data_IF_474936483977
#
_entry.id   IF_474936483977
#
_cell.length_a   1.000
_cell.length_b   1.000
_cell.length_c   1.000
_cell.angle_alpha   90.00
_cell.angle_beta   90.00
_cell.angle_gamma   90.00
#
_symmetry.space_group_name_H-M   'P 1'
#
loop_
_entity.id
_entity.type
_entity.pdbx_description
1 polymer ?
#
# COMPACT_ATOMS: atom_id res chain seq x y z
N UNK A 1 -0.08 3.38 -16.35
CA UNK A 1 -0.59 2.52 -15.14
C UNK A 1 -1.66 2.22 -15.05
N UNK A 2 -2.36 1.32 -14.45
CA UNK A 2 -4.23 0.98 -14.25
C UNK A 2 -4.43 0.79 -13.22
N UNK A 3 -5.60 1.47 -12.40
CA UNK A 3 -6.02 1.55 -10.99
C UNK A 3 -6.61 0.52 -10.88
N UNK A 4 -7.15 -0.44 -10.38
CA UNK A 4 -8.09 -1.19 -10.12
C UNK A 4 -9.13 -1.20 -8.54
N UNK A 5 -10.44 -0.69 -8.85
CA UNK A 5 -10.88 -0.47 -7.51
C UNK A 5 -12.35 -1.27 -7.65
N UNK A 6 -12.10 -2.66 -7.29
CA UNK A 6 -13.07 -3.40 -7.50
C UNK A 6 -12.91 -4.30 -6.38
N UNK A 7 -13.93 -5.67 -5.44
CA UNK A 7 -13.39 -6.38 -4.49
C UNK A 7 -13.98 -7.73 -4.88
N UNK A 8 -13.95 -7.80 -6.41
CA UNK A 8 -13.97 -9.12 -7.30
C UNK A 8 -12.67 -9.46 -7.86
N UNK A 9 -12.48 -10.80 -7.74
CA UNK A 9 -11.28 -11.07 -7.73
C UNK A 9 -11.13 -11.41 -9.23
N UNK A 10 -12.58 -12.12 -9.35
CA UNK A 10 -11.82 -12.48 -11.19
C UNK A 10 -12.11 -11.30 -12.13
N UNK A 11 -13.30 -10.54 -11.64
CA UNK A 11 -13.02 -9.42 -12.62
C UNK A 11 -11.32 -8.71 -12.61
N UNK A 12 -10.85 -8.40 -10.96
CA UNK A 12 -9.56 -8.22 -10.84
C UNK A 12 -8.24 -9.17 -12.56
N UNK A 13 -8.57 -10.06 -12.29
CA UNK A 13 -8.19 -10.79 -13.17
C UNK A 13 -7.96 -10.61 -14.50
N UNK A 14 -8.97 -10.67 -14.37
CA UNK A 14 -9.83 -9.90 -16.29
C UNK A 14 -9.38 -8.87 -16.55
N UNK A 15 -9.11 -7.79 -16.09
CA UNK A 15 -8.69 -6.27 -16.21
C UNK A 15 -6.81 -6.38 -16.04
N UNK A 16 -6.34 -7.41 -15.37
CA UNK A 16 -4.85 -7.13 -15.19
C UNK A 16 -4.75 -7.92 -16.48
N UNK A 17 -5.11 -9.09 -16.94
CA UNK A 17 -4.92 -9.45 -18.25
C UNK A 17 -5.14 -8.46 -19.53
N UNK A 18 -6.81 -8.25 -19.82
CA UNK A 18 -6.54 -7.39 -20.87
C UNK A 18 -5.26 -5.81 -20.24
N UNK A 19 -5.15 -5.38 -19.80
CA UNK A 19 -4.34 -4.08 -19.49
C UNK A 19 -2.64 -4.72 -19.69
N UNK A 20 -2.50 -6.09 -19.46
CA UNK A 20 -1.17 -6.63 -19.63
C UNK A 20 -0.94 -7.19 -20.43
N UNK A 21 -2.18 -7.55 -21.47
CA UNK A 21 -2.79 -7.41 -23.29
C UNK A 21 -2.02 -6.68 -24.29
N UNK A 22 -2.64 -5.26 -23.36
CA UNK A 22 -1.99 -3.95 -24.33
C UNK A 22 -1.24 -3.51 -24.03
N UNK A 23 -0.46 -3.65 -22.71
CA UNK A 23 1.07 -3.31 -22.42
C UNK A 23 1.96 -3.85 -21.43
N UNK A 24 2.18 -5.39 -21.67
CA UNK A 24 3.13 -5.83 -21.46
C UNK A 24 3.93 -5.59 -19.98
N UNK A 25 4.24 -4.07 -19.94
CA UNK A 25 4.88 -3.39 -18.96
C UNK A 25 3.86 -2.46 -17.86
N UNK A 26 2.44 -2.90 -18.48
CA UNK A 26 1.81 -1.95 -16.87
C UNK A 26 1.90 -2.42 -15.51
N UNK A 27 2.05 -0.88 -15.21
CA UNK A 27 1.97 -0.76 -13.78
C UNK A 27 0.08 -1.02 -13.26
N UNK A 28 0.18 -2.01 -12.57
CA UNK A 28 -1.15 -2.64 -11.86
C UNK A 28 -1.28 -2.46 -10.44
N UNK A 29 -2.32 -1.44 -10.43
CA UNK A 29 -2.28 -1.19 -8.49
C UNK A 29 -3.66 -1.48 -8.26
N UNK A 30 -4.10 -1.98 -7.02
CA UNK A 30 -5.11 -2.77 -6.63
C UNK A 30 -5.56 -2.20 -5.16
N UNK A 31 -6.60 -1.45 -5.29
CA UNK A 31 -6.83 -0.57 -4.20
C UNK A 31 -6.85 -1.68 -3.29
N UNK A 32 -6.46 -1.43 -1.65
CA UNK A 32 -6.27 -2.91 -0.87
C UNK A 32 -8.07 -3.07 0.06
N UNK A 33 -8.18 -3.85 0.28
CA UNK A 33 -9.31 -4.05 1.33
C UNK A 33 -9.38 -4.92 2.30
N UNK A 34 -10.02 -5.76 3.21
CA UNK A 34 -9.75 -6.31 4.11
C UNK A 34 -8.65 -7.49 3.87
N UNK A 35 -8.68 -7.90 4.92
CA UNK A 35 -6.96 -8.73 4.96
C UNK A 35 -6.80 -10.18 4.44
N UNK A 36 -8.05 -10.53 4.38
CA UNK A 36 -8.42 -11.80 3.20
C UNK A 36 -8.48 -11.24 2.00
N UNK A 37 -9.32 -10.62 1.79
CA UNK A 37 -8.98 -9.83 0.18
C UNK A 37 -7.51 -9.16 -0.45
N UNK A 38 -6.81 -8.54 0.49
CA UNK A 38 -5.60 -7.88 0.43
C UNK A 38 -4.59 -9.43 0.31
N UNK A 39 -5.01 -10.67 0.79
CA UNK A 39 -4.11 -12.03 0.59
C UNK A 39 -4.34 -12.31 -0.73
N UNK A 40 -5.99 -12.62 -0.67
CA UNK A 40 -5.47 -13.17 -2.52
C UNK A 40 -5.61 -12.13 -3.13
N UNK A 41 -5.35 -10.89 -2.96
CA UNK A 41 -4.69 -9.90 -4.31
C UNK A 41 -3.36 -10.16 -4.11
N UNK A 42 -2.56 -10.25 -2.98
CA UNK A 42 -1.11 -10.49 -3.31
C UNK A 42 -0.72 -11.67 -3.76
N UNK A 43 -1.78 -12.47 -3.96
CA UNK A 43 -1.24 -14.33 -5.13
C UNK A 43 -1.32 -14.13 -6.17
N UNK A 44 -2.02 -12.92 -6.78
CA UNK A 44 -2.04 -12.59 -8.19
C UNK A 44 -1.15 -12.42 -9.14
N UNK A 45 -0.67 -13.10 -9.91
CA UNK A 45 0.42 -12.27 -11.10
C UNK A 45 -0.07 -11.38 -11.79
N UNK A 46 0.86 -10.51 -11.85
CA UNK A 46 0.70 -8.78 -12.50
C UNK A 46 0.34 -8.20 -11.79
N UNK A 47 -0.01 -8.14 -10.13
CA UNK A 47 -0.22 -6.78 -9.57
C UNK A 47 1.41 -6.44 -8.81
N UNK A 48 1.31 -5.15 -8.93
CA UNK A 48 2.90 -4.14 -8.80
C UNK A 48 2.21 -3.84 -7.28
N UNK A 49 1.33 -3.13 -7.32
CA UNK A 49 0.66 -2.32 -6.04
C UNK A 49 -0.23 -2.75 -5.43
N UNK A 50 -0.30 -2.59 -4.24
CA UNK A 50 -1.90 -2.72 -2.97
C UNK A 50 -1.75 -1.42 -2.59
N UNK A 51 -2.20 -0.82 -2.84
CA UNK A 51 -3.20 1.02 -2.39
C UNK A 51 -3.95 1.24 -1.11
N UNK A 52 -3.28 1.59 -0.12
CA UNK A 52 -3.97 2.10 1.03
C UNK A 52 -4.43 1.00 1.43
N UNK A 53 -3.71 0.35 2.69
CA UNK A 53 -4.34 -0.55 3.00
C UNK A 53 -4.70 -0.06 4.50
N UNK A 54 -4.12 0.69 4.74
CA UNK A 54 -4.54 1.71 5.85
C UNK A 54 -5.97 2.44 5.90
N UNK A 55 -6.60 2.64 4.83
CA UNK A 55 -7.41 3.18 4.38
C UNK A 55 -8.98 2.93 4.32
N UNK A 56 -9.51 2.57 5.78
CA UNK A 56 -10.76 1.50 5.84
C UNK A 56 -11.96 2.05 7.00
N UNK A 57 -12.88 1.88 7.11
CA UNK A 57 -13.52 2.19 8.09
C UNK A 57 -13.91 1.28 9.46
N UNK A 58 -13.43 0.32 9.12
CA UNK A 58 -13.16 -0.93 10.20
C UNK A 58 -12.79 -0.23 12.01
N UNK A 59 -13.06 -0.89 12.40
CA UNK A 59 -12.78 -0.69 13.97
C UNK A 59 -11.19 -1.39 14.30
N UNK A 60 -10.64 -0.65 14.97
CA UNK A 60 -9.31 -1.27 16.07
C UNK A 60 -9.44 -2.30 16.49
N UNK A 61 -8.67 -3.48 16.60
CA UNK A 61 -8.94 -4.62 17.55
C UNK A 61 -8.43 -4.08 18.95
N UNK A 62 -8.98 -4.52 19.94
CA UNK A 62 -8.67 -4.36 21.03
C UNK A 62 -7.20 -4.24 21.40
N UNK A 63 -6.34 -4.79 21.31
CA UNK A 63 -5.40 -4.81 21.18
C UNK A 63 -3.94 -4.43 20.20
N UNK A 64 -4.75 -4.42 19.06
CA UNK A 64 -4.03 -3.45 18.16
C UNK A 64 -4.95 -3.02 17.24
N UNK A 65 -4.25 -2.07 16.17
CA UNK A 65 -5.02 -1.39 15.30
C UNK A 65 -4.66 -1.86 13.89
N UNK A 66 -6.31 -2.15 13.66
CA UNK A 66 -6.04 -2.45 12.24
C UNK A 66 -5.49 -1.37 11.10
N UNK A 67 -4.28 -1.75 10.69
CA UNK A 67 -3.67 -1.33 9.47
C UNK A 67 -3.71 -1.63 8.12
N UNK A 68 -4.93 -2.99 7.95
CA UNK A 68 -4.41 -3.31 6.75
C UNK A 68 -4.07 -4.35 6.27
N UNK A 69 -2.74 -4.34 7.47
CA UNK A 69 -1.46 -4.96 6.81
C UNK A 69 -1.41 -6.40 8.40
N UNK A 70 -0.79 -7.51 7.93
CA UNK A 70 -0.15 -7.95 8.92
C UNK A 70 1.48 -8.64 8.32
N UNK A 71 2.14 -9.08 9.69
CA UNK A 71 3.86 -9.43 9.26
C UNK A 71 3.39 -10.68 7.62
N UNK A 72 2.57 -11.80 7.74
CA UNK A 72 2.05 -12.55 6.73
C UNK A 72 2.20 -11.72 5.49
N UNK A 73 0.94 -10.65 5.13
CA UNK A 73 1.22 -10.05 3.95
C UNK A 73 2.09 -9.26 3.32
N UNK A 74 2.91 -8.70 4.70
CA UNK A 74 3.85 -8.00 4.55
C UNK A 74 5.19 -9.11 4.03
N UNK A 75 5.46 -9.77 4.51
CA UNK A 75 5.93 -10.65 3.78
C UNK A 75 5.80 -11.38 2.58
N UNK A 76 4.72 -12.04 1.99
CA UNK A 76 4.17 -12.38 1.22
C UNK A 76 4.00 -11.09 -0.04
N UNK A 77 3.61 -10.27 -0.07
CA UNK A 77 3.92 -8.57 -0.40
C UNK A 77 5.64 -8.66 -1.06
N UNK A 78 6.81 -8.77 -0.72
CA UNK A 78 8.10 -8.90 -0.51
C UNK A 78 8.59 -10.17 -1.48
N UNK A 79 7.69 -11.45 -0.72
CA UNK A 79 8.33 -12.02 -1.64
C UNK A 79 7.84 -12.24 -3.07
N UNK A 80 6.58 -11.22 -3.53
CA UNK A 80 5.73 -11.68 -4.92
C UNK A 80 6.38 -9.70 -5.53
N UNK A 81 7.40 -9.08 -4.97
CA UNK A 81 7.79 -7.82 -5.63
C UNK A 81 6.65 -6.88 -5.77
N UNK A 82 5.70 -6.74 -4.73
CA UNK A 82 4.52 -6.26 -4.74
C UNK A 82 4.95 -5.21 -3.88
N UNK A 83 4.87 -3.71 -4.20
CA UNK A 83 4.94 -2.64 -2.86
C UNK A 83 3.75 -2.09 -2.37
N UNK A 84 3.94 -1.65 -1.39
CA UNK A 84 2.45 -0.89 -0.54
C UNK A 84 2.88 0.76 -0.50
N UNK A 85 1.47 1.12 -0.78
CA UNK A 85 1.52 3.05 -1.40
C UNK A 85 0.55 3.09 -0.61
N UNK A 86 1.00 4.57 -0.10
CA UNK A 86 0.29 4.76 1.19
C UNK A 86 -0.39 6.31 -0.18
N UNK A 87 -2.03 6.38 -0.14
CA UNK A 87 -2.31 7.74 -0.90
C UNK A 87 -2.38 8.74 -0.15
N UNK A 88 -1.57 9.85 -0.13
CA UNK A 88 -1.30 11.30 0.69
C UNK A 88 -2.42 12.20 0.06
N UNK A 89 -3.02 12.03 -1.11
CA UNK A 89 -4.37 12.98 -1.26
C UNK A 89 -5.44 12.92 -1.00
N UNK A 90 -5.57 11.19 -0.47
CA UNK A 90 -6.51 10.74 0.17
C UNK A 90 -6.23 11.18 1.66
N UNK A 91 -5.47 10.71 2.00
CA UNK A 91 -4.86 11.15 3.55
C UNK A 91 -4.65 12.68 4.13
N UNK A 92 -4.49 13.58 2.74
CA UNK A 92 -4.85 15.26 3.06
C UNK A 92 -6.28 15.84 3.03
N UNK A 93 -7.31 14.81 2.50
CA UNK A 93 -8.46 15.08 2.39
C UNK A 93 -9.77 14.51 3.62
N UNK A 94 -8.88 13.78 4.70
CA UNK A 94 -9.38 13.10 5.63
C UNK A 94 -9.63 13.99 6.82
N UNK A 95 -10.22 14.09 7.74
CA UNK A 95 -10.71 15.68 8.88
C UNK A 95 -9.81 15.04 9.68
N UNK A 96 -9.71 15.80 10.77
CA UNK A 96 -8.21 15.52 11.43
C UNK A 96 -8.48 14.59 12.50
N UNK A 97 -9.85 14.18 13.00
CA UNK A 97 -9.56 12.91 13.69
C UNK A 97 -9.37 11.89 12.71
N UNK A 98 -10.16 11.12 11.74
CA UNK A 98 -9.65 10.34 10.97
C UNK A 98 -8.23 10.47 10.26
N UNK A 99 -7.30 11.31 10.22
CA UNK A 99 -6.42 11.78 9.39
C UNK A 99 -5.08 11.35 10.85
N UNK A 100 -5.55 11.61 12.17
CA UNK A 100 -5.04 10.81 13.29
C UNK A 100 -4.72 9.61 13.14
N UNK A 101 -5.98 8.81 13.04
CA UNK A 101 -6.18 7.53 13.39
C UNK A 101 -5.15 6.76 12.01
N UNK A 102 -5.45 7.05 10.68
CA UNK A 102 -4.75 6.72 9.42
C UNK A 102 -3.36 6.77 9.59
N UNK A 103 -3.28 7.99 10.27
CA UNK A 103 -1.41 8.04 10.07
C UNK A 103 -0.63 7.16 11.34
N UNK A 104 -1.44 6.99 12.80
CA UNK A 104 -1.37 5.77 13.36
C UNK A 104 -1.50 4.24 12.80
N UNK A 105 -1.71 4.31 11.65
CA UNK A 105 -2.24 2.86 11.01
C UNK A 105 -0.93 2.44 10.04
N UNK A 106 -0.70 4.15 9.32
CA UNK A 106 0.45 4.12 8.45
C UNK A 106 1.88 4.22 9.09
N UNK A 107 2.21 4.41 10.66
CA UNK A 107 3.28 4.03 11.62
C UNK A 107 3.20 2.57 11.41
N UNK A 108 2.19 2.25 11.96
CA UNK A 108 2.38 0.46 12.31
C UNK A 108 2.88 -0.58 10.97
N UNK A 109 2.18 0.29 9.40
CA UNK A 109 2.79 -0.21 8.06
C UNK A 109 4.39 -0.26 7.83
N UNK A 110 4.76 0.96 8.03
CA UNK A 110 6.28 1.28 8.09
C UNK A 110 6.77 0.55 9.13
N UNK A 111 6.70 -0.24 10.27
CA UNK A 111 7.44 -0.75 11.06
C UNK A 111 6.99 -2.21 10.43
N UNK A 112 5.72 -2.88 10.04
CA UNK A 112 5.88 -4.25 9.85
C UNK A 112 7.03 -4.51 8.39
N UNK A 113 6.72 -3.23 7.74
CA UNK A 113 7.27 -3.30 5.71
C UNK A 113 8.99 -3.31 6.65
N UNK A 114 9.43 -2.55 7.17
CA UNK A 114 10.55 -2.49 7.70
C UNK A 114 11.55 -4.22 7.72
N UNK A 115 10.48 -4.76 9.16
CA UNK A 115 10.55 -6.05 9.63
C UNK A 115 10.53 -6.81 8.00
N UNK A 116 9.99 -6.67 7.39
CA UNK A 116 9.79 -7.75 6.14
C UNK A 116 10.57 -7.61 4.74
N UNK A 117 11.28 -6.25 4.72
CA UNK A 117 11.67 -5.65 4.23
C UNK A 117 10.86 -5.54 2.53
N UNK A 118 9.56 -5.34 3.09
CA UNK A 118 8.50 -4.47 1.80
C UNK A 118 8.59 -3.40 1.64
N UNK A 119 8.80 -3.02 0.15
CA UNK A 119 8.98 -1.69 -0.21
C UNK A 119 7.54 -1.05 0.23
N UNK A 120 7.61 0.48 0.67
CA UNK A 120 6.54 0.74 1.02
C UNK A 120 7.42 2.22 0.22
N UNK A 121 6.43 2.97 -0.21
CA UNK A 121 6.29 3.90 -1.57
C UNK A 121 5.14 5.38 -1.18
N UNK A 122 5.10 6.36 -1.97
CA UNK A 122 4.15 7.41 -1.61
C UNK A 122 3.36 7.33 -3.18
N UNK A 123 1.84 7.46 -2.86
CA UNK A 123 1.24 7.39 -4.20
C UNK A 123 0.72 8.97 -4.32
N UNK A 124 0.50 9.65 -5.32
CA UNK A 124 0.86 9.10 -6.53
C UNK A 124 2.64 9.58 -6.44
N UNK A 125 3.41 9.00 -7.09
CA UNK A 125 4.79 8.88 -6.90
C UNK A 125 5.66 9.92 -7.72
N UNK A 126 4.64 10.78 -8.61
CA UNK A 126 5.07 12.27 -9.33
C UNK A 126 4.83 13.25 -8.80
N UNK A 127 4.13 13.22 -7.76
CA UNK A 127 3.69 14.43 -7.22
C UNK A 127 4.97 15.28 -5.91
N UNK A 128 5.68 14.25 -5.46
CA UNK A 128 6.27 14.71 -4.40
C UNK A 128 7.93 14.33 -4.59
N UNK A 129 8.27 15.63 -3.95
CA UNK A 129 10.12 15.30 -4.49
C UNK A 129 10.87 14.73 -3.56
N UNK A 130 11.74 13.86 -3.70
CA UNK A 130 12.34 12.97 -2.82
C UNK A 130 12.59 13.07 -1.41
N UNK A 131 13.18 15.20 -1.26
CA UNK A 131 13.02 15.11 -0.03
C UNK A 131 11.49 14.81 0.94
N UNK A 132 10.35 15.24 0.23
CA UNK A 132 9.33 15.18 0.89
C UNK A 132 8.78 14.28 0.79
N UNK A 133 9.07 12.85 -0.02
CA UNK A 133 9.18 11.13 0.55
C UNK A 133 10.07 10.79 1.78
N UNK A 134 11.29 11.44 1.59
CA UNK A 134 11.85 10.75 2.71
C UNK A 134 11.86 11.39 3.96
N UNK A 135 11.38 12.62 3.84
CA UNK A 135 11.19 13.10 5.43
C UNK A 135 9.91 13.15 5.66
N UNK A 136 8.83 12.51 5.39
CA UNK A 136 7.32 11.57 5.76
C UNK A 136 7.85 10.42 5.78
N UNK A 137 8.58 9.69 5.15
CA UNK A 137 8.38 8.11 5.89
C UNK A 137 9.31 8.55 7.45
N UNK A 138 10.24 9.57 7.01
CA UNK A 138 11.26 9.71 8.50
C UNK A 138 10.69 10.04 9.77
N UNK A 139 9.63 10.97 9.26
CA UNK A 139 8.97 11.53 10.50
C UNK A 139 7.85 10.24 10.74
N UNK A 140 7.53 9.81 10.34
CA UNK A 140 6.50 8.37 10.90
C UNK A 140 7.07 7.12 11.00
N UNK A 141 8.86 7.47 11.87
CA UNK A 141 9.16 6.34 12.56
C UNK A 141 10.00 5.39 10.98
N UNK A 142 9.87 5.28 9.61
CA UNK A 142 10.92 4.48 8.88
C UNK A 142 12.15 4.61 8.96
N UNK A 143 13.18 3.76 8.80
CA UNK A 143 14.53 4.12 8.61
C UNK A 143 14.60 5.01 7.68
N UNK A 144 16.13 5.35 7.35
CA UNK A 144 17.02 6.31 6.20
C UNK A 144 16.43 4.94 5.45
N UNK A 145 16.73 4.15 5.09
CA UNK A 145 16.78 2.95 4.01
C UNK A 145 15.18 2.76 3.51
N UNK A 146 14.56 2.62 4.58
CA UNK A 146 13.30 2.76 3.74
C UNK A 146 12.93 4.04 2.98
N UNK A 147 13.35 4.95 3.66
CA UNK A 147 12.86 6.21 3.31
C UNK A 147 13.73 6.40 1.30
N UNK A 148 15.35 6.03 1.67
CA UNK A 148 15.24 6.07 0.42
C UNK A 148 14.85 4.63 -1.18
N UNK A 149 14.36 3.83 -0.38
CA UNK A 149 13.57 2.83 -1.11
C UNK A 149 12.40 3.45 -1.19
N UNK A 150 11.60 3.98 -1.34
CA UNK A 150 10.48 4.91 -0.89
C UNK A 150 10.36 5.91 -2.66
N UNK A 151 11.88 6.21 -2.79
CA UNK A 151 12.00 7.03 -3.98
C UNK A 151 12.16 5.91 -4.96
N UNK A 152 11.03 5.91 -6.09
CA UNK A 152 10.90 5.36 -7.46
C UNK A 152 11.92 5.75 -8.52
#
# INVERSE_FOLDING_TARGET
MTIINTLNLQEIRNQIQKAKKSNPDEIIIIKAGDEEFNRKVLEIKGVNILLSPESHNRKDKLKQRDSGLNEFLCKLASKNNIKIAIDIEQLQKLEKKQKAKTLARIIQNIKLCKRTKTQIILFPEEKYDKLDVMSFITILKGSTEQAKQSIV
#
